data_IF_876106160829
#
_entry.id   IF_876106160829
#
_cell.length_a   1.000
_cell.length_b   1.000
_cell.length_c   1.000
_cell.angle_alpha   90.00
_cell.angle_beta   90.00
_cell.angle_gamma   90.00
#
_symmetry.space_group_name_H-M   'P 1'
#
loop_
_entity.id
_entity.type
_entity.pdbx_description
1 polymer ?
#
# COMPACT_ATOMS: atom_id res chain seq x y z
N UNK A 1 14.01 20.17 -0.93
CA UNK A 1 15.84 20.45 0.17
C UNK A 1 15.61 19.89 1.63
N UNK A 2 17.19 19.91 2.17
CA UNK A 2 17.48 19.48 3.47
C UNK A 2 17.35 21.30 4.13
N UNK A 3 17.22 21.57 5.42
CA UNK A 3 17.51 22.94 5.61
C UNK A 3 17.58 22.88 6.76
N UNK A 4 18.34 23.85 7.38
CA UNK A 4 19.05 24.06 9.22
C UNK A 4 17.79 24.12 9.71
N UNK A 5 17.36 24.04 11.19
CA UNK A 5 16.88 23.98 12.00
C UNK A 5 16.22 25.46 12.32
N UNK A 6 17.63 26.52 12.05
CA UNK A 6 16.35 27.76 12.36
C UNK A 6 15.92 28.43 11.48
N UNK A 7 16.25 27.79 10.02
CA UNK A 7 15.76 28.52 8.57
C UNK A 7 14.25 27.26 8.96
N UNK A 8 14.12 26.32 8.99
CA UNK A 8 12.84 25.49 8.93
C UNK A 8 11.73 26.19 9.95
N UNK A 9 12.64 26.58 11.33
CA UNK A 9 11.56 26.99 12.09
C UNK A 9 10.96 28.99 11.64
N UNK A 10 11.65 29.62 10.85
CA UNK A 10 11.38 30.58 10.17
C UNK A 10 10.24 30.54 9.57
N UNK A 11 10.79 29.60 8.29
CA UNK A 11 9.73 29.69 7.22
C UNK A 11 7.98 28.92 8.14
N UNK A 12 8.25 27.84 9.27
CA UNK A 12 7.05 27.50 9.56
C UNK A 12 6.22 28.66 10.12
N UNK A 13 6.63 29.94 11.25
CA UNK A 13 6.53 31.56 11.39
C UNK A 13 5.74 31.84 10.79
N UNK A 14 6.42 32.22 9.64
CA UNK A 14 6.24 33.07 8.56
C UNK A 14 5.34 32.86 7.74
N UNK A 15 4.73 31.14 7.56
CA UNK A 15 3.88 31.03 6.20
C UNK A 15 2.30 30.88 6.83
N UNK A 16 2.33 31.84 8.34
CA UNK A 16 1.06 32.17 8.74
C UNK A 16 0.93 30.93 9.25
N UNK A 17 -0.70 29.93 9.10
CA UNK A 17 -1.14 29.19 9.79
C UNK A 17 -0.46 28.07 9.72
N UNK A 18 0.01 27.29 10.07
CA UNK A 18 0.62 25.72 10.44
C UNK A 18 -0.53 24.49 10.62
N UNK A 19 -0.35 24.07 9.58
CA UNK A 19 -1.53 22.33 9.69
C UNK A 19 -0.48 21.65 10.05
N UNK A 20 -0.76 20.51 11.25
CA UNK A 20 0.53 19.57 10.81
C UNK A 20 -0.40 18.09 11.07
N UNK A 21 0.07 17.52 10.05
CA UNK A 21 -0.75 16.20 9.82
C UNK A 21 0.15 14.71 10.07
N UNK A 22 -0.46 14.51 11.56
CA UNK A 22 0.86 13.47 12.38
C UNK A 22 1.55 12.66 12.21
N UNK A 23 0.99 11.98 11.25
CA UNK A 23 2.15 10.84 10.93
C UNK A 23 1.84 9.84 9.21
N UNK A 24 3.17 10.40 8.52
CA UNK A 24 3.35 9.79 6.96
C UNK A 24 4.41 8.95 7.37
N UNK A 25 3.99 7.15 6.75
CA UNK A 25 5.45 6.82 6.48
C UNK A 25 5.84 7.68 4.60
N UNK A 26 7.21 7.71 4.76
CA UNK A 26 7.79 8.47 3.60
C UNK A 26 8.47 7.53 3.27
N UNK A 27 9.07 7.19 2.54
CA UNK A 27 10.49 6.77 1.89
C UNK A 27 12.06 6.87 2.27
N UNK A 28 11.86 7.84 3.52
CA UNK A 28 12.63 8.72 4.21
C UNK A 28 12.64 7.14 5.88
N UNK A 29 11.34 7.40 5.91
CA UNK A 29 10.84 6.67 7.10
C UNK A 29 9.51 6.99 7.71
N UNK A 30 9.38 7.48 8.97
CA UNK A 30 8.26 7.87 9.77
C UNK A 30 8.25 9.06 10.27
N UNK A 31 8.04 10.44 9.98
CA UNK A 31 7.42 11.61 10.79
C UNK A 31 5.73 12.25 10.58
N UNK A 32 6.60 13.54 11.15
CA UNK A 32 5.40 14.71 11.49
C UNK A 32 5.56 15.34 9.41
N UNK A 33 4.17 15.45 8.92
CA UNK A 33 4.33 16.17 7.94
C UNK A 33 3.26 17.65 8.57
N UNK A 34 3.93 19.08 8.10
CA UNK A 34 3.33 20.05 8.07
C UNK A 34 3.14 21.14 7.12
N UNK A 35 2.14 21.90 6.56
CA UNK A 35 2.03 22.76 5.74
C UNK A 35 1.32 23.90 5.98
N UNK A 36 2.27 25.05 5.15
CA UNK A 36 1.78 26.49 5.70
C UNK A 36 1.01 27.14 4.55
N UNK A 37 1.40 28.52 3.62
CA UNK A 37 1.50 28.79 2.47
C UNK A 37 2.66 28.56 1.50
N UNK A 38 3.59 28.60 2.66
CA UNK A 38 4.62 28.66 1.64
C UNK A 38 5.04 26.79 1.05
N UNK A 39 4.92 25.71 1.71
CA UNK A 39 5.59 24.80 0.99
C UNK A 39 4.91 23.62 2.52
N UNK A 40 5.70 22.60 2.10
CA UNK A 40 5.49 21.70 3.11
C UNK A 40 6.70 20.95 3.69
N UNK A 41 6.57 20.74 5.07
CA UNK A 41 7.29 20.60 5.91
C UNK A 41 7.46 18.90 6.43
N UNK A 42 8.36 18.08 6.33
CA UNK A 42 8.61 16.86 6.62
C UNK A 42 9.65 17.22 7.98
N UNK A 43 9.46 16.20 8.79
CA UNK A 43 9.96 16.28 10.35
C UNK A 43 10.13 14.65 10.72
N UNK A 44 11.27 14.13 10.56
CA UNK A 44 11.89 12.69 11.10
C UNK A 44 12.58 12.64 12.28
N UNK A 45 11.89 12.31 13.67
CA UNK A 45 12.43 12.22 14.65
C UNK A 45 14.06 12.05 14.56
N UNK A 46 14.39 13.13 15.05
CA UNK A 46 15.92 12.98 15.36
C UNK A 46 17.02 13.00 13.75
N UNK A 47 16.44 13.25 12.73
CA UNK A 47 16.99 13.47 11.81
C UNK A 47 16.28 15.13 11.17
N UNK A 48 17.29 14.87 10.23
CA UNK A 48 17.16 16.13 8.73
C UNK A 48 15.52 16.95 8.88
N UNK A 49 15.02 18.12 8.44
CA UNK A 49 14.77 18.74 8.15
C UNK A 49 14.31 19.12 6.80
N UNK A 50 13.24 18.76 6.26
CA UNK A 50 12.75 18.82 4.93
C UNK A 50 11.87 19.74 4.69
N UNK A 51 12.25 20.42 3.74
CA UNK A 51 11.05 21.88 2.85
C UNK A 51 10.91 21.89 1.85
N UNK A 52 10.05 21.61 1.47
CA UNK A 52 9.51 21.59 -0.42
C UNK A 52 8.88 22.61 -0.11
N UNK A 53 9.08 23.75 -1.24
CA UNK A 53 8.60 25.19 -1.59
C UNK A 53 7.48 24.49 -2.39
N UNK A 54 5.67 25.15 -2.47
CA UNK A 54 4.99 25.00 -3.54
C UNK A 54 5.70 25.25 -4.81
N UNK A 55 6.41 26.40 -4.71
CA UNK A 55 6.77 27.14 -6.00
C UNK A 55 8.15 25.62 -7.40
N UNK A 56 8.10 25.44 -5.96
CA UNK A 56 9.70 23.97 -6.41
C UNK A 56 8.50 22.41 -6.91
N UNK A 57 7.54 22.47 -7.05
CA UNK A 57 6.61 21.06 -7.27
C UNK A 57 6.38 21.48 -8.79
N UNK A 58 6.95 20.19 -9.32
CA UNK A 58 6.88 19.99 -10.66
C UNK A 58 5.05 19.22 -11.08
N UNK A 59 5.13 17.98 -10.33
CA UNK A 59 3.42 17.23 -9.57
C UNK A 59 3.35 16.94 -8.65
N UNK A 60 2.16 16.63 -7.99
CA UNK A 60 1.43 16.51 -6.99
C UNK A 60 0.23 15.57 -7.36
N UNK A 61 0.74 14.44 -7.47
CA UNK A 61 -0.15 12.92 -7.66
C UNK A 61 -0.34 12.51 -6.22
N UNK A 62 -1.77 12.22 -6.28
CA UNK A 62 -2.43 11.60 -5.25
C UNK A 62 -3.11 10.21 -5.56
N UNK A 63 -3.08 9.33 -4.68
CA UNK A 63 -3.89 7.76 -5.18
C UNK A 63 -4.59 7.21 -3.74
N UNK A 64 -5.57 7.65 -3.19
CA UNK A 64 -5.90 6.96 -2.07
C UNK A 64 -5.50 7.27 -0.83
N UNK A 65 -4.32 6.66 -0.55
CA UNK A 65 -3.48 7.08 1.15
C UNK A 65 -2.50 8.08 0.66
N UNK A 66 -1.80 7.28 -0.83
CA UNK A 66 -0.84 8.07 -1.19
C UNK A 66 -0.63 9.22 -1.82
N UNK A 67 0.61 9.39 -1.64
CA UNK A 67 0.81 11.14 -2.21
C UNK A 67 2.10 10.94 -3.12
N UNK A 68 2.51 11.34 -4.27
CA UNK A 68 3.62 11.48 -4.61
C UNK A 68 3.66 12.72 -5.50
N UNK A 69 4.99 13.58 -4.67
CA UNK A 69 5.47 14.98 -5.03
C UNK A 69 6.63 14.63 -5.97
N UNK A 70 6.98 15.38 -7.25
CA UNK A 70 7.77 15.46 -7.90
C UNK A 70 8.71 17.07 -7.97
N UNK A 71 9.93 17.46 -6.85
CA UNK A 71 9.87 18.71 -7.02
C UNK A 71 11.02 19.25 -7.51
N UNK A 72 11.98 20.20 -7.60
CA UNK A 72 13.37 20.33 -7.75
C UNK A 72 14.25 19.18 -8.56
N UNK A 73 14.83 19.46 -9.54
CA UNK A 73 15.43 18.65 -10.28
C UNK A 73 15.14 17.30 -10.53
N UNK A 74 13.91 17.11 -10.43
CA UNK A 74 13.01 15.84 -10.13
C UNK A 74 13.23 14.75 -8.94
N UNK A 75 13.60 15.56 -8.11
CA UNK A 75 13.43 14.96 -6.74
C UNK A 75 12.22 14.77 -6.66
N UNK A 76 12.10 12.87 -5.84
CA UNK A 76 10.77 12.39 -5.81
C UNK A 76 10.50 12.06 -4.23
N UNK A 77 9.66 12.47 -3.29
CA UNK A 77 9.16 12.10 -2.27
C UNK A 77 7.61 11.22 -2.45
N UNK A 78 7.41 10.48 -1.48
CA UNK A 78 6.16 9.82 -1.43
C UNK A 78 5.62 9.34 0.05
N UNK A 79 4.38 9.86 -0.01
CA UNK A 79 4.09 9.70 1.32
C UNK A 79 2.73 8.73 1.66
N UNK A 80 2.74 7.78 2.60
CA UNK A 80 1.46 7.18 3.25
C UNK A 80 0.60 7.84 3.99
N UNK A 81 -0.33 8.19 4.06
CA UNK A 81 -1.29 9.19 5.01
C UNK A 81 -2.15 8.09 5.64
N UNK A 82 -2.18 7.74 7.21
CA UNK A 82 -3.19 7.37 7.68
C UNK A 82 -4.57 7.25 7.45
N UNK A 83 -5.38 8.46 6.89
CA UNK A 83 -6.48 8.62 6.78
C UNK A 83 -6.66 9.68 5.46
N UNK A 84 -7.99 9.53 4.52
CA UNK A 84 -7.82 10.12 3.78
C UNK A 84 -8.31 12.02 3.71
N UNK A 85 -8.80 12.06 4.95
CA UNK A 85 -8.42 13.48 5.74
C UNK A 85 -7.42 14.40 5.31
N UNK A 86 -6.52 13.27 5.81
CA UNK A 86 -5.10 14.17 5.82
C UNK A 86 -4.74 14.21 4.12
N UNK A 87 -5.18 13.48 3.66
CA UNK A 87 -4.53 13.55 2.13
C UNK A 87 -4.92 14.71 1.04
N UNK A 88 -6.60 15.08 1.56
CA UNK A 88 -7.67 15.66 1.13
C UNK A 88 -6.51 17.57 1.97
N UNK A 89 -6.57 17.16 3.12
CA UNK A 89 -6.01 18.50 4.04
C UNK A 89 -4.77 19.19 3.08
N UNK A 90 -3.77 18.17 2.72
CA UNK A 90 -2.59 18.45 2.23
C UNK A 90 -2.65 18.89 0.72
N UNK A 91 -3.20 18.34 -0.21
CA UNK A 91 -3.28 18.46 -1.50
C UNK A 91 -4.48 19.82 -1.35
N UNK A 92 -5.42 20.49 -0.89
CA UNK A 92 -5.67 21.54 -0.65
C UNK A 92 -5.62 22.17 -0.41
N UNK A 93 -4.11 22.86 0.88
CA UNK A 93 -3.79 23.77 0.50
C UNK A 93 -2.14 24.06 -0.41
N UNK A 94 -1.97 22.98 -1.41
CA UNK A 94 -1.39 22.69 -2.58
C UNK A 94 -2.45 23.90 -3.75
N UNK A 95 -3.24 22.89 -4.00
CA UNK A 95 -4.43 23.52 -4.74
C UNK A 95 -4.80 25.09 -4.53
N UNK A 96 -5.32 25.50 -3.15
CA UNK A 96 -5.32 26.46 -2.81
C UNK A 96 -4.22 27.95 -3.62
N UNK A 97 -2.92 27.37 -3.31
CA UNK A 97 -1.37 28.06 -3.45
C UNK A 97 -1.82 28.19 -5.21
N UNK A 98 -1.93 27.24 -5.66
CA UNK A 98 -2.00 27.09 -7.38
C UNK A 98 -3.18 27.48 -8.23
N UNK A 99 -4.32 27.74 -7.57
CA UNK A 99 -5.87 28.05 -7.81
C UNK A 99 -6.27 26.86 -8.39
N UNK A 100 -5.92 25.97 -8.18
CA UNK A 100 -6.62 24.37 -8.58
C UNK A 100 -7.96 23.86 -7.82
N UNK A 101 -8.77 23.47 -8.51
CA UNK A 101 -9.79 22.63 -7.69
C UNK A 101 -9.70 22.19 -6.33
N UNK A 102 -10.37 22.18 -5.27
CA UNK A 102 -9.98 21.20 -4.11
C UNK A 102 -10.32 19.21 -4.40
N UNK A 103 -9.55 18.57 -3.98
CA UNK A 103 -10.24 17.10 -4.15
C UNK A 103 -10.71 17.28 -2.88
N UNK A 104 -11.90 16.59 -2.84
CA UNK A 104 -12.71 15.72 -2.07
C UNK A 104 -12.68 14.31 -1.07
N UNK A 105 -13.21 14.04 -0.47
CA UNK A 105 -13.24 12.37 -0.50
C UNK A 105 -14.15 11.91 -1.61
N UNK A 106 -14.93 12.42 -2.01
CA UNK A 106 -15.82 11.48 -3.08
C UNK A 106 -14.90 11.34 -4.46
N UNK A 107 -14.01 12.22 -4.65
CA UNK A 107 -13.43 12.19 -5.63
C UNK A 107 -12.86 11.11 -5.59
N UNK A 108 -11.59 10.97 -4.78
CA UNK A 108 -10.88 9.91 -4.12
C UNK A 108 -11.65 8.59 -4.59
N UNK A 109 -13.04 8.18 -3.76
CA UNK A 109 -14.25 6.90 -3.92
C UNK A 109 -14.01 6.70 -5.19
N UNK A 110 -15.06 8.09 -5.87
CA UNK A 110 -14.71 7.87 -7.16
C UNK A 110 -13.45 7.10 -8.39
N UNK A 111 -12.61 7.81 -8.34
CA UNK A 111 -11.50 7.28 -8.74
C UNK A 111 -11.05 6.32 -8.53
N UNK A 112 -11.34 5.12 -6.83
CA UNK A 112 -11.14 4.11 -6.60
C UNK A 112 -11.85 3.02 -7.34
N UNK A 113 -13.25 3.38 -7.36
CA UNK A 113 -14.01 2.90 -7.90
C UNK A 113 -14.08 2.34 -9.49
N UNK A 114 -13.32 3.72 -10.68
CA UNK A 114 -13.06 3.42 -11.81
C UNK A 114 -12.40 2.55 -12.07
N UNK A 115 -11.00 2.79 -11.46
CA UNK A 115 -10.28 1.87 -11.18
C UNK A 115 -9.81 0.50 -10.95
N UNK A 116 -11.27 0.45 -10.28
CA UNK A 116 -11.23 -1.35 -10.01
C UNK A 116 -12.16 -1.76 -10.66
N UNK A 117 -13.25 -1.10 -11.67
CA UNK A 117 -14.31 -0.89 -12.96
C UNK A 117 -13.43 -1.19 -13.97
N UNK A 118 -12.09 -0.94 -14.41
CA UNK A 118 -11.37 -0.84 -15.12
C UNK A 118 -10.29 -1.89 -15.24
N UNK A 119 -9.69 -2.58 -14.35
CA UNK A 119 -9.11 -3.86 -14.02
C UNK A 119 -9.80 -5.29 -13.83
N UNK A 120 -10.98 -4.77 -13.22
CA UNK A 120 -12.07 -5.76 -14.09
C UNK A 120 -12.26 -6.18 -15.15
N UNK A 121 -12.37 -5.40 -16.06
CA UNK A 121 -12.70 -5.24 -17.50
C UNK A 121 -11.74 -5.78 -18.34
N UNK A 122 -10.44 -5.32 -17.59
CA UNK A 122 -9.31 -6.11 -18.12
C UNK A 122 -9.06 -7.54 -18.36
N UNK A 123 -9.23 -7.90 -16.75
CA UNK A 123 -9.28 -9.43 -16.32
C UNK A 123 -10.45 -10.04 -17.48
N UNK A 124 -11.45 -9.26 -17.65
CA UNK A 124 -12.28 -10.15 -18.28
C UNK A 124 -11.78 -10.43 -19.95
N UNK A 125 -11.32 -9.46 -20.30
CA UNK A 125 -10.83 -8.89 -21.85
C UNK A 125 -9.73 -9.90 -21.92
N UNK A 126 -8.84 -10.00 -20.97
CA UNK A 126 -7.46 -11.05 -20.38
C UNK A 126 -8.06 -12.42 -20.78
N UNK A 127 -9.30 -12.74 -19.78
CA UNK A 127 -9.85 -14.44 -19.80
C UNK A 127 -9.96 -14.45 -21.00
N UNK A 128 -11.07 -13.85 -21.69
CA UNK A 128 -11.58 -14.04 -23.46
C UNK A 128 -10.32 -14.47 -24.25
N UNK A 129 -9.55 -13.55 -24.12
CA UNK A 129 -8.56 -13.61 -25.00
C UNK A 129 -7.30 -15.23 -24.91
N UNK A 130 -7.23 -15.71 -23.76
CA UNK A 130 -7.14 -16.97 -23.28
C UNK A 130 -7.81 -17.79 -23.75
N UNK A 131 -8.84 -17.99 -23.56
CA UNK A 131 -10.15 -18.83 -24.03
C UNK A 131 -10.21 -19.15 -25.59
N UNK A 132 -9.92 -18.24 -26.29
CA UNK A 132 -10.23 -17.82 -27.39
C UNK A 132 -8.66 -18.76 -28.18
N UNK A 133 -7.78 -18.57 -27.61
CA UNK A 133 -6.42 -18.83 -27.63
C UNK A 133 -5.95 -19.88 -27.91
N UNK A 134 -6.68 -21.18 -26.84
CA UNK A 134 -6.71 -22.31 -26.66
C UNK A 134 -7.75 -23.23 -26.76
N UNK A 135 -8.34 -23.85 -27.53
CA UNK A 135 -9.39 -24.76 -28.16
C UNK A 135 -9.38 -25.54 -26.83
N UNK A 136 -8.27 -26.05 -26.35
CA UNK A 136 -8.38 -27.27 -25.42
C UNK A 136 -8.34 -27.36 -23.95
N UNK A 137 -8.57 -25.87 -23.48
CA UNK A 137 -9.01 -25.52 -22.31
C UNK A 137 -10.61 -25.59 -22.05
N UNK A 138 -10.78 -27.19 -21.99
CA UNK A 138 -12.27 -27.89 -21.48
C UNK A 138 -11.78 -29.53 -21.24
N UNK A 139 -10.81 -29.44 -20.63
CA UNK A 139 -10.35 -30.58 -19.84
C UNK A 139 -8.93 -29.87 -18.85
N UNK A 140 -9.85 -29.77 -17.87
CA UNK A 140 -9.55 -30.23 -16.24
C UNK A 140 -9.02 -31.75 -16.93
N UNK A 141 -7.96 -32.27 -16.31
CA UNK A 141 -7.70 -33.28 -16.04
C UNK A 141 -8.47 -33.97 -15.13
N UNK A 142 -9.57 -34.65 -15.14
CA UNK A 142 -10.42 -35.23 -14.39
C UNK A 142 -9.12 -35.96 -13.56
N UNK A 143 -9.18 -35.92 -12.81
CA UNK A 143 -8.36 -36.78 -11.53
C UNK A 143 -9.36 -37.30 -11.03
N UNK A 144 -9.63 -38.25 -11.47
CA UNK A 144 -10.49 -39.76 -10.98
C UNK A 144 -9.27 -39.26 -9.47
N UNK A 145 -10.05 -39.28 -8.36
CA UNK A 145 -9.36 -39.57 -7.44
C UNK A 145 -8.91 -41.47 -7.62
N UNK A 146 -7.74 -41.72 -7.71
CA UNK A 146 -7.57 -43.14 -7.84
C UNK A 146 -7.33 -43.26 -6.50
N UNK A 147 -8.38 -43.51 -5.37
CA UNK A 147 -8.22 -43.97 -3.82
C UNK A 147 -7.28 -45.20 -3.63
N UNK A 148 -5.72 -44.74 -4.10
CA UNK A 148 -4.86 -45.96 -3.05
C UNK A 148 -5.04 -45.36 -2.16
N UNK A 149 -5.66 -46.29 -1.11
CA UNK A 149 -5.42 -46.07 0.53
C UNK A 149 -4.20 -45.45 0.93
N UNK A 150 -3.26 -44.56 1.34
CA UNK A 150 -2.33 -44.29 1.69
C UNK A 150 -2.46 -44.11 3.05
N UNK A 151 -1.76 -44.90 3.69
CA UNK A 151 -1.78 -45.58 4.95
C UNK A 151 -2.07 -43.95 5.95
N UNK A 152 -2.96 -43.99 6.58
CA UNK A 152 -3.44 -42.51 7.43
C UNK A 152 -2.71 -42.16 8.32
N UNK A 153 -1.87 -40.81 7.93
CA UNK A 153 -1.11 -40.06 9.29
C UNK A 153 -2.16 -39.46 9.31
N UNK A 154 -2.86 -39.80 10.33
CA UNK A 154 -3.78 -38.34 10.69
C UNK A 154 -3.21 -37.51 11.42
N UNK A 155 -3.64 -36.26 11.06
CA UNK A 155 -2.76 -35.10 11.29
C UNK A 155 -3.43 -34.42 12.47
N UNK A 156 -2.95 -34.28 13.52
CA UNK A 156 -3.74 -33.94 15.03
C UNK A 156 -2.78 -32.34 15.83
N UNK A 157 -3.24 -31.88 16.75
CA UNK A 157 -2.62 -30.68 16.94
C UNK A 157 -1.31 -31.04 17.65
N UNK A 158 -0.02 -30.22 17.59
CA UNK A 158 0.75 -31.14 19.10
C UNK A 158 0.56 -30.60 19.71
N UNK A 159 -0.33 -29.51 20.52
CA UNK A 159 -0.62 -29.13 21.81
C UNK A 159 -1.55 -30.30 22.42
N UNK A 160 -2.64 -30.18 21.81
CA UNK A 160 -3.99 -30.73 22.37
C UNK A 160 -4.55 -32.38 22.02
N UNK A 161 -3.67 -32.78 20.65
CA UNK A 161 -4.06 -34.00 19.99
C UNK A 161 -5.26 -34.20 19.27
N UNK A 162 -6.14 -32.65 19.44
CA UNK A 162 -7.10 -32.84 18.06
C UNK A 162 -7.16 -32.88 16.88
N UNK A 163 -8.46 -33.68 16.30
CA UNK A 163 -7.85 -33.28 14.89
C UNK A 163 -8.76 -32.38 13.91
N UNK A 164 -9.40 -31.43 14.95
CA UNK A 164 -10.19 -30.47 14.53
C UNK A 164 -9.03 -29.01 14.26
N UNK A 165 -8.74 -29.01 12.82
CA UNK A 165 -7.46 -27.91 12.51
C UNK A 165 -8.03 -27.34 11.77
N UNK A 166 -7.84 -26.30 11.30
CA UNK A 166 -8.24 -24.64 9.94
C UNK A 166 -6.50 -24.44 9.27
N UNK A 167 -6.91 -24.44 8.34
CA UNK A 167 -5.53 -24.19 7.68
C UNK A 167 -5.54 -22.66 6.89
N UNK A 168 -5.80 -21.34 7.76
CA UNK A 168 -5.56 -20.06 6.71
C UNK A 168 -4.23 -19.56 6.50
N UNK A 169 -4.49 -18.84 5.20
CA UNK A 169 -3.37 -18.22 4.07
C UNK A 169 -3.02 -16.68 5.08
N UNK A 170 -2.51 -16.57 5.48
CA UNK A 170 -2.25 -15.38 6.24
C UNK A 170 -1.70 -14.36 4.95
N UNK A 171 -2.64 -13.67 4.20
CA UNK A 171 -2.85 -12.54 3.33
C UNK A 171 -1.99 -11.92 3.40
N UNK A 172 -1.10 -11.51 2.17
CA UNK A 172 -0.68 -10.23 2.35
C UNK A 172 -1.12 -8.79 2.49
N UNK A 173 -0.77 -9.00 3.88
CA UNK A 173 -1.27 -6.90 3.73
C UNK A 173 -1.18 -6.04 2.24
N UNK A 174 -2.66 -5.13 1.94
CA UNK A 174 -2.12 -4.63 1.20
C UNK A 174 -1.05 -3.60 1.22
N UNK A 175 -0.37 -2.80 2.53
CA UNK A 175 0.49 -2.14 2.78
C UNK A 175 2.01 -2.72 2.22
N UNK A 176 2.07 -4.42 2.47
CA UNK A 176 3.28 -4.72 2.06
C UNK A 176 3.03 -4.56 0.75
N UNK A 177 2.48 -4.59 -0.24
CA UNK A 177 2.42 -5.03 -1.68
C UNK A 177 2.63 -3.81 -2.23
N UNK A 178 2.08 -2.58 -1.71
CA UNK A 178 2.14 -0.97 -2.45
C UNK A 178 3.78 -0.51 -2.42
N UNK A 179 4.62 -1.11 -1.03
CA UNK A 179 5.84 -0.58 -1.15
C UNK A 179 6.55 -1.55 -2.09
N UNK A 180 6.65 -2.48 -2.19
CA UNK A 180 7.23 -3.60 -2.35
C UNK A 180 7.34 -3.36 -3.95
N UNK A 181 5.84 -3.54 -4.90
CA UNK A 181 5.93 -2.69 -6.25
C UNK A 181 6.43 -1.43 -6.56
N UNK A 182 6.50 -0.34 -5.61
CA UNK A 182 7.33 0.88 -5.88
C UNK A 182 8.60 0.54 -5.95
N UNK A 183 9.67 -0.43 -5.09
CA UNK A 183 11.51 -0.24 -4.88
C UNK A 183 11.62 -1.29 -6.40
N UNK A 184 10.59 -1.78 -6.93
CA UNK A 184 10.98 -2.81 -7.97
C UNK A 184 10.56 -2.88 -9.68
N UNK A 185 9.91 -2.05 -9.51
CA UNK A 185 8.74 -2.07 -10.69
C UNK A 185 8.01 -3.15 -10.76
N UNK A 186 7.24 -4.06 -12.09
CA UNK A 186 6.51 -4.71 -12.09
C UNK A 186 7.25 -5.77 -11.67
N UNK A 187 8.50 -5.82 -11.58
CA UNK A 187 8.91 -7.09 -10.59
C UNK A 187 8.95 -7.17 -9.14
N UNK A 188 8.54 -6.09 -8.36
CA UNK A 188 8.35 -6.01 -7.24
C UNK A 188 6.88 -6.93 -6.21
N UNK A 189 6.11 -7.15 -7.31
CA UNK A 189 5.03 -7.51 -7.29
C UNK A 189 5.36 -9.16 -6.64
N UNK A 190 6.35 -9.60 -7.37
CA UNK A 190 7.05 -10.95 -7.41
C UNK A 190 7.82 -11.26 -6.32
N UNK A 191 8.81 -10.08 -6.18
CA UNK A 191 9.38 -10.05 -4.06
C UNK A 191 8.07 -9.98 -2.89
N UNK A 192 6.75 -8.92 -3.20
CA UNK A 192 5.72 -9.22 -2.52
C UNK A 192 5.23 -10.69 -2.50
N UNK A 193 5.78 -11.49 -3.36
CA UNK A 193 5.65 -12.98 -3.57
C UNK A 193 5.82 -13.82 -2.31
N UNK A 194 7.19 -13.33 -1.95
CA UNK A 194 8.03 -14.04 -0.96
C UNK A 194 7.46 -14.34 0.48
N UNK A 195 6.37 -15.01 0.62
CA UNK A 195 5.70 -15.15 2.19
C UNK A 195 3.72 -14.86 1.62
N UNK A 196 3.14 -15.65 0.74
CA UNK A 196 2.08 -14.80 -0.40
C UNK A 196 1.76 -16.56 0.25
N UNK A 197 2.42 -17.78 0.68
CA UNK A 197 1.50 -19.15 1.17
C UNK A 197 2.16 -19.92 2.49
N UNK A 198 2.12 -18.58 2.98
CA UNK A 198 2.32 -19.14 4.75
C UNK A 198 1.18 -19.54 5.24
N UNK A 199 1.17 -20.71 5.19
CA UNK A 199 -0.16 -21.86 5.46
C UNK A 199 -0.10 -21.50 7.23
N UNK A 200 -0.74 -21.23 7.82
CA UNK A 200 -1.15 -21.71 9.78
C UNK A 200 -2.45 -22.18 9.94
N UNK A 201 -1.82 -23.13 10.12
CA UNK A 201 -3.03 -24.44 10.89
C UNK A 201 -3.19 -23.96 12.15
N UNK A 202 -4.53 -23.65 12.47
CA UNK A 202 -5.03 -23.58 13.87
C UNK A 202 -5.77 -24.32 14.17
N UNK A 203 -5.42 -25.16 15.68
CA UNK A 203 -6.25 -25.90 16.12
C UNK A 203 -7.75 -25.31 16.82
N UNK A 204 -8.73 -25.53 16.11
CA UNK A 204 -10.10 -25.11 16.52
C UNK A 204 -10.41 -25.39 18.38
N UNK A 205 -10.37 -26.06 18.67
CA UNK A 205 -9.92 -27.38 20.06
C UNK A 205 -8.91 -26.09 21.07
N UNK A 206 -8.07 -26.13 20.91
CA UNK A 206 -7.15 -24.74 21.84
C UNK A 206 -6.41 -23.85 21.16
N UNK A 207 -6.86 -23.45 19.96
CA UNK A 207 -6.69 -22.38 19.37
C UNK A 207 -4.95 -22.23 18.92
N UNK A 208 -4.14 -23.16 19.18
CA UNK A 208 -2.42 -23.90 18.83
C UNK A 208 -2.66 -23.33 17.27
N UNK A 209 -2.07 -22.36 17.29
CA UNK A 209 -1.25 -22.03 16.14
C UNK A 209 0.08 -22.47 15.36
N UNK A 210 0.32 -23.56 14.32
CA UNK A 210 1.69 -24.00 14.04
C UNK A 210 2.07 -23.88 12.41
N UNK A 211 2.86 -24.09 12.01
CA UNK A 211 3.49 -24.28 10.53
C UNK A 211 3.31 -25.72 9.94
N UNK A 212 2.95 -26.19 8.77
CA UNK A 212 2.91 -27.58 8.38
C UNK A 212 4.78 -27.69 7.98
N UNK A 213 4.19 -29.25 8.56
CA UNK A 213 5.66 -29.60 8.67
C UNK A 213 6.72 -29.88 9.37
N UNK A 214 6.15 -28.94 10.77
CA UNK A 214 7.00 -28.71 11.91
C UNK A 214 6.59 -28.90 13.27
#
# INVERSE_FOLDING_TARGET
MIIDKVEFKRLKKEGGRLRCIIIVDSNFGSGNLCVNNYGIFFEQAFKDKHFISFESIKSFDVNGLNIHIVYEEDYKISFVCKKQKHVIELYNEYAKYNHFDTLTSEDIKNEEREHKEAENQRKKELFEKIMASNPEVSQSPQRTPSYIPVKEKTVCCPKCGSTQLTANKKGVGLGKAAIGAFVAGPYGLVAGGIGKNKIIITCLNCGKQFKPGK
#
